data_IF_472033055924
#
_entry.id   IF_472033055924
#
_cell.length_a   1.000
_cell.length_b   1.000
_cell.length_c   1.000
_cell.angle_alpha   90.00
_cell.angle_beta   90.00
_cell.angle_gamma   90.00
#
_symmetry.space_group_name_H-M   'P 1'
#
loop_
_entity.id
_entity.type
_entity.pdbx_description
1 polymer ?
#
# COMPACT_ATOMS: atom_id res chain seq x y z
N UNK A 1 66.45 -11.59 -2.25
CA UNK A 1 67.17 -10.26 -2.41
C UNK A 1 65.53 -9.62 -2.65
N UNK A 2 64.86 -8.68 -1.90
CA UNK A 2 64.06 -8.43 -1.79
C UNK A 2 64.18 -6.53 -2.35
N UNK A 3 63.16 -6.71 -3.53
CA UNK A 3 63.31 -5.54 -4.65
C UNK A 3 62.89 -4.32 -3.85
N UNK A 4 64.18 -3.45 -3.76
CA UNK A 4 63.41 -2.04 -2.99
C UNK A 4 62.31 -1.44 -3.58
N UNK A 5 61.50 -0.99 -2.68
CA UNK A 5 60.14 -0.36 -3.00
C UNK A 5 60.37 0.65 -4.10
N UNK A 6 59.07 1.47 -4.67
CA UNK A 6 59.25 2.47 -5.86
C UNK A 6 59.94 3.77 -5.44
N UNK A 7 59.57 4.12 -4.20
CA UNK A 7 60.11 5.23 -3.40
C UNK A 7 61.87 5.28 -3.27
N UNK A 8 62.24 4.07 -2.63
CA UNK A 8 63.90 4.02 -2.37
C UNK A 8 64.64 4.07 -3.93
N UNK A 9 64.00 3.75 -5.22
CA UNK A 9 64.84 3.74 -6.69
C UNK A 9 65.25 5.54 -6.85
N UNK A 10 64.23 6.20 -6.29
CA UNK A 10 64.30 7.46 -6.95
C UNK A 10 65.35 8.52 -6.36
N UNK A 11 65.67 9.14 -7.60
CA UNK A 11 66.91 10.67 -7.09
C UNK A 11 66.26 10.98 -6.07
N UNK A 12 67.12 12.15 -4.94
CA UNK A 12 66.67 13.06 -3.87
C UNK A 12 65.63 14.31 -5.05
N UNK A 13 65.95 14.76 -6.56
CA UNK A 13 65.30 15.70 -6.90
C UNK A 13 64.25 15.04 -7.05
N UNK A 14 63.86 13.45 -7.59
CA UNK A 14 62.55 13.49 -8.21
C UNK A 14 61.85 13.00 -7.08
N UNK A 15 62.30 12.95 -5.53
CA UNK A 15 61.55 12.85 -3.89
C UNK A 15 60.98 13.97 -3.98
N UNK A 16 61.70 15.30 -4.55
CA UNK A 16 61.41 16.86 -3.76
C UNK A 16 59.93 16.86 -4.82
N UNK A 17 60.48 17.03 -6.35
CA UNK A 17 59.43 17.17 -7.58
C UNK A 17 58.15 16.25 -6.81
N UNK A 18 58.02 15.32 -6.50
CA UNK A 18 56.61 14.72 -6.22
C UNK A 18 56.15 15.40 -4.77
N UNK A 19 56.81 15.21 -3.88
CA UNK A 19 56.46 16.22 -2.49
C UNK A 19 55.72 17.34 -3.10
N UNK A 20 56.91 18.35 -3.92
CA UNK A 20 56.05 19.21 -4.54
C UNK A 20 55.14 19.35 -5.02
N UNK A 21 54.64 18.49 -5.79
CA UNK A 21 53.37 18.29 -6.21
C UNK A 21 52.05 17.88 -5.84
N UNK A 22 52.69 16.87 -4.98
CA UNK A 22 51.61 16.32 -4.04
C UNK A 22 51.20 17.68 -2.71
N UNK A 23 51.80 18.66 -2.51
CA UNK A 23 51.52 19.85 -1.68
C UNK A 23 50.67 20.75 -2.73
N UNK A 24 51.07 21.53 -4.13
CA UNK A 24 50.82 21.83 -4.97
C UNK A 24 48.87 21.03 -5.49
N UNK A 25 49.00 19.85 -5.38
CA UNK A 25 47.73 19.49 -5.72
C UNK A 25 46.67 19.35 -4.52
N UNK A 26 47.28 19.45 -3.32
CA UNK A 26 46.64 19.70 -1.85
C UNK A 26 45.78 21.18 -1.85
N UNK A 27 47.36 22.24 -1.94
CA UNK A 27 46.64 23.69 -1.97
C UNK A 27 45.47 23.75 -3.34
N UNK A 28 45.38 23.09 -4.52
CA UNK A 28 44.55 23.39 -5.64
C UNK A 28 43.00 22.64 -4.97
N UNK A 29 43.25 21.60 -4.42
CA UNK A 29 41.84 20.97 -3.42
C UNK A 29 41.63 21.76 -2.90
N UNK A 30 42.24 22.27 -2.05
CA UNK A 30 42.06 23.33 -0.50
C UNK A 30 40.76 24.76 -1.34
N UNK A 31 41.65 25.49 -2.34
CA UNK A 31 40.73 26.23 -3.42
C UNK A 31 39.68 26.15 -3.83
N UNK A 32 39.80 24.50 -4.96
CA UNK A 32 38.40 24.16 -5.23
C UNK A 32 37.34 24.00 -4.42
N UNK A 33 37.57 23.48 -2.87
CA UNK A 33 36.47 23.17 -1.83
C UNK A 33 36.59 24.86 -1.20
N UNK A 34 37.49 26.14 -1.20
CA UNK A 34 36.95 27.29 -0.75
C UNK A 34 35.69 27.98 -2.22
N UNK A 35 36.30 27.34 -2.87
CA UNK A 35 35.44 28.09 -4.18
C UNK A 35 34.44 27.38 -4.33
N UNK A 36 34.36 26.26 -4.26
CA UNK A 36 32.26 26.05 -3.92
C UNK A 36 31.72 26.23 -2.78
N UNK A 37 32.65 25.87 -1.48
CA UNK A 37 31.65 26.52 -0.50
C UNK A 37 31.14 28.22 -0.46
N UNK A 38 31.97 28.91 -1.18
CA UNK A 38 31.26 30.34 -1.26
C UNK A 38 30.39 30.24 -2.33
N UNK A 39 30.63 29.62 -3.57
CA UNK A 39 29.69 29.81 -4.50
C UNK A 39 27.76 28.92 -3.79
N UNK A 40 28.28 27.53 -3.20
CA UNK A 40 27.09 27.27 -2.30
C UNK A 40 26.45 28.10 -1.51
N UNK A 41 27.41 29.34 -0.54
CA UNK A 41 26.91 30.38 0.58
C UNK A 41 26.04 31.18 -0.30
N UNK A 42 26.32 31.88 -1.28
CA UNK A 42 25.73 32.74 -2.35
C UNK A 42 24.60 31.94 -2.85
N UNK A 43 24.61 30.70 -2.99
CA UNK A 43 23.44 30.43 -3.86
C UNK A 43 22.17 30.46 -2.53
N UNK A 44 22.79 29.49 -1.52
CA UNK A 44 21.70 29.47 -0.48
C UNK A 44 21.25 31.36 0.52
N UNK A 45 22.27 32.00 -0.30
CA UNK A 45 21.70 33.51 0.32
C UNK A 45 20.64 34.26 -0.90
N UNK A 46 21.08 33.82 -2.25
CA UNK A 46 19.76 34.30 -2.94
C UNK A 46 18.99 33.28 -2.79
N UNK A 47 18.78 31.81 -2.37
CA UNK A 47 17.50 30.78 -2.23
C UNK A 47 16.74 31.56 -1.07
N UNK A 48 17.19 32.23 -0.27
CA UNK A 48 16.71 32.34 1.04
C UNK A 48 16.22 34.24 1.13
N UNK A 49 16.92 34.92 -0.33
CA UNK A 49 15.95 36.24 -1.06
C UNK A 49 15.62 36.00 -1.55
N UNK A 50 14.76 35.01 -2.61
CA UNK A 50 13.66 34.64 -3.49
C UNK A 50 12.87 33.71 -2.80
N UNK A 51 13.25 33.81 -1.48
CA UNK A 51 11.77 32.95 -0.73
C UNK A 51 11.33 34.11 0.40
N UNK A 52 11.61 35.42 0.13
CA UNK A 52 11.01 36.76 0.99
C UNK A 52 9.83 37.07 -0.02
N UNK A 53 9.24 36.63 -0.41
CA UNK A 53 7.80 36.86 -0.49
C UNK A 53 7.22 35.98 -0.03
N UNK A 54 6.34 36.71 0.97
CA UNK A 54 4.83 36.01 1.91
C UNK A 54 3.85 35.68 0.88
N UNK A 55 3.13 34.39 1.31
CA UNK A 55 1.97 34.07 0.87
C UNK A 55 0.73 35.25 0.92
N UNK A 56 0.69 35.84 -0.37
CA UNK A 56 -0.54 36.97 0.06
C UNK A 56 -2.26 35.89 -0.38
N UNK A 57 -2.36 35.37 0.99
CA UNK A 57 -4.02 35.03 1.71
C UNK A 57 -3.36 35.73 2.95
N UNK A 58 -3.85 36.88 2.90
CA UNK A 58 -4.70 37.46 3.91
C UNK A 58 -4.05 39.40 3.37
N UNK A 59 -4.20 39.93 2.69
CA UNK A 59 -4.49 41.18 2.90
C UNK A 59 -6.08 41.88 3.97
N UNK A 60 -5.34 42.01 4.56
CA UNK A 60 -6.60 42.58 5.73
C UNK A 60 -6.01 44.31 5.94
N UNK A 61 -6.90 44.85 5.71
CA UNK A 61 -6.82 46.60 5.15
C UNK A 61 -5.57 46.95 6.07
N UNK A 62 -4.42 47.73 5.98
CA UNK A 62 -3.99 48.49 6.14
C UNK A 62 -4.12 49.90 7.17
N UNK A 63 -3.98 49.86 8.03
CA UNK A 63 -3.66 50.79 9.09
C UNK A 63 -2.24 50.98 9.88
N UNK A 64 -1.75 52.47 9.63
CA UNK A 64 -0.42 53.14 9.90
C UNK A 64 0.16 52.24 11.17
N UNK A 65 1.39 52.43 11.65
CA UNK A 65 2.46 52.45 12.68
C UNK A 65 2.36 52.93 13.54
N UNK A 66 2.39 52.82 14.81
CA UNK A 66 2.96 53.00 15.84
C UNK A 66 3.03 52.86 17.48
N UNK A 67 4.49 52.52 17.97
CA UNK A 67 4.97 51.97 19.21
C UNK A 67 4.49 50.53 19.54
N UNK A 68 5.97 49.73 20.14
CA UNK A 68 5.98 48.89 21.40
C UNK A 68 4.78 48.38 22.09
N UNK A 69 4.34 47.78 22.56
CA UNK A 69 3.66 47.50 23.62
C UNK A 69 3.86 45.73 23.76
N UNK A 70 4.72 45.47 24.62
CA UNK A 70 4.60 44.35 25.51
C UNK A 70 3.55 44.08 26.33
N UNK A 71 2.13 43.40 25.20
CA UNK A 71 1.03 43.54 25.90
C UNK A 71 1.45 42.37 27.38
N UNK A 72 1.15 43.18 28.37
CA UNK A 72 0.72 42.23 30.01
C UNK A 72 -1.12 41.36 29.45
N UNK A 73 -1.00 40.44 29.96
CA UNK A 73 -2.28 39.62 30.03
C UNK A 73 -3.32 40.86 29.91
N UNK A 74 -4.20 41.17 28.78
CA UNK A 74 -5.18 41.74 28.74
C UNK A 74 -6.41 40.86 29.42
N UNK A 75 -6.88 41.35 30.20
CA UNK A 75 -7.73 41.11 30.58
C UNK A 75 -8.71 41.01 29.60
N UNK A 76 -9.48 39.53 29.12
CA UNK A 76 -10.63 39.32 28.26
C UNK A 76 -11.80 39.63 29.08
N UNK A 77 -12.99 40.49 28.15
CA UNK A 77 -13.86 41.15 29.02
C UNK A 77 -14.67 39.60 29.60
N UNK A 78 -15.13 39.47 31.17
CA UNK A 78 -15.75 38.10 31.35
C UNK A 78 -16.73 38.01 30.71
N UNK A 79 -17.52 38.60 29.80
CA UNK A 79 -18.64 38.03 29.03
C UNK A 79 -18.86 37.57 27.74
N UNK A 80 -17.26 37.38 27.10
CA UNK A 80 -16.94 37.13 25.98
C UNK A 80 -16.51 35.61 25.99
N UNK A 81 -16.53 34.59 26.84
CA UNK A 81 -16.47 33.29 26.82
C UNK A 81 -17.42 32.55 27.06
N UNK A 82 -17.06 31.20 25.84
CA UNK A 82 -17.94 31.05 25.27
C UNK A 82 -18.37 29.58 26.71
N UNK A 83 -19.03 29.54 27.14
CA UNK A 83 -19.54 28.88 28.77
C UNK A 83 -20.53 27.40 28.43
N UNK A 84 -21.27 27.47 27.18
CA UNK A 84 -21.67 26.21 26.51
C UNK A 84 -21.07 24.76 26.89
N UNK A 85 -21.72 23.81 26.84
CA UNK A 85 -21.40 22.28 27.23
C UNK A 85 -20.25 22.29 25.85
N UNK A 86 -20.36 22.38 24.51
CA UNK A 86 -19.55 22.02 23.64
C UNK A 86 -18.16 22.95 23.50
N UNK A 87 -18.21 24.15 23.84
CA UNK A 87 -17.12 25.18 23.78
C UNK A 87 -16.39 24.43 25.13
N UNK A 88 -16.93 24.08 26.31
CA UNK A 88 -16.25 23.46 27.54
C UNK A 88 -15.20 22.30 27.03
N UNK A 89 -16.17 21.58 26.54
CA UNK A 89 -15.27 20.17 26.02
C UNK A 89 -14.70 19.96 24.82
N UNK A 90 -14.90 20.90 24.14
CA UNK A 90 -13.73 21.50 22.88
C UNK A 90 -12.80 21.72 23.37
N UNK A 91 -12.46 22.97 24.09
CA UNK A 91 -11.69 23.71 24.82
C UNK A 91 -10.68 22.53 25.60
N UNK A 92 -11.27 21.46 26.64
CA UNK A 92 -10.48 20.93 27.66
C UNK A 92 -9.86 19.47 26.94
N UNK A 93 -10.52 19.55 25.34
CA UNK A 93 -9.92 18.31 24.80
C UNK A 93 -8.89 19.04 23.91
N UNK A 94 -8.76 19.82 23.47
CA UNK A 94 -7.57 20.50 23.38
C UNK A 94 -6.49 21.40 24.17
N UNK A 95 -6.69 21.61 25.05
CA UNK A 95 -5.75 22.00 26.63
C UNK A 95 -4.98 20.57 26.83
N UNK A 96 -5.44 19.76 26.99
CA UNK A 96 -4.92 18.38 27.50
C UNK A 96 -4.28 17.82 26.33
N UNK A 97 -4.05 18.25 25.12
CA UNK A 97 -3.12 17.21 24.51
C UNK A 97 -1.74 18.36 24.05
N UNK A 98 -2.21 19.82 24.37
CA UNK A 98 -0.95 21.10 23.70
C UNK A 98 0.27 20.73 25.28
N UNK A 99 1.43 21.40 24.90
CA UNK A 99 2.49 21.23 25.28
C UNK A 99 2.87 22.88 25.64
N UNK A 100 2.57 23.63 26.23
CA UNK A 100 2.58 24.88 26.38
C UNK A 100 4.17 25.69 26.52
N UNK A 101 4.71 25.22 26.95
CA UNK A 101 6.44 24.80 27.11
C UNK A 101 7.09 25.34 26.18
N UNK A 102 6.72 24.91 24.73
CA UNK A 102 7.34 24.74 23.40
C UNK A 102 6.54 25.82 22.64
N UNK A 103 7.66 27.03 22.21
CA UNK A 103 7.24 28.35 21.62
C UNK A 103 6.72 27.86 20.42
N UNK A 104 5.16 27.94 19.90
CA UNK A 104 4.60 27.74 18.46
C UNK A 104 5.29 28.01 17.34
N UNK A 105 6.21 28.87 17.68
CA UNK A 105 6.91 30.05 16.06
C UNK A 105 7.80 28.64 15.43
N UNK A 106 8.65 28.61 16.83
CA UNK A 106 9.73 27.00 16.71
C UNK A 106 9.28 25.57 16.66
N UNK A 107 8.20 25.45 16.96
CA UNK A 107 7.35 23.57 16.74
C UNK A 107 6.38 23.65 17.32
N UNK A 108 5.45 24.82 15.92
CA UNK A 108 3.67 24.05 16.24
C UNK A 108 3.57 23.09 16.50
N UNK A 109 3.79 21.96 15.85
CA UNK A 109 3.51 20.51 16.43
C UNK A 109 3.37 19.87 17.55
N UNK A 110 4.73 19.89 18.09
CA UNK A 110 5.04 19.95 19.70
C UNK A 110 4.62 20.89 20.32
N UNK A 111 4.29 21.75 20.03
CA UNK A 111 3.00 22.73 21.52
C UNK A 111 1.93 22.35 21.06
N UNK A 112 1.27 22.03 19.82
CA UNK A 112 -0.24 21.38 19.70
C UNK A 112 -0.06 19.72 20.53
N UNK A 113 0.82 18.92 20.00
CA UNK A 113 0.57 17.90 20.61
C UNK A 113 1.74 17.24 21.55
N UNK A 114 2.61 17.60 21.78
CA UNK A 114 3.90 16.75 22.83
C UNK A 114 3.15 16.40 23.68
N UNK A 115 1.67 17.01 24.67
CA UNK A 115 1.76 15.98 25.82
C UNK A 115 1.01 14.42 25.21
N UNK A 116 0.03 14.68 24.19
CA UNK A 116 -0.68 13.98 23.40
C UNK A 116 0.65 12.64 23.22
N UNK A 117 1.53 13.10 22.58
CA UNK A 117 2.83 11.90 22.10
C UNK A 117 3.22 11.79 23.47
N UNK A 118 3.53 12.29 24.34
CA UNK A 118 4.54 12.04 25.31
C UNK A 118 3.75 11.14 26.26
N UNK A 119 2.38 11.03 26.55
CA UNK A 119 1.48 10.19 27.42
C UNK A 119 0.77 9.14 26.67
N UNK A 120 0.88 9.04 25.37
CA UNK A 120 0.23 7.63 24.53
C UNK A 120 1.36 6.84 23.76
N UNK A 121 1.32 5.83 24.36
CA UNK A 121 2.08 4.64 23.96
C UNK A 121 1.24 3.85 22.48
N UNK A 122 1.52 4.06 21.88
CA UNK A 122 1.18 3.22 20.74
C UNK A 122 0.41 1.30 21.03
N UNK A 123 -0.08 0.90 20.85
CA UNK A 123 -1.15 0.02 21.45
C UNK A 123 0.17 -1.34 20.95
N UNK A 124 -0.09 -2.47 21.42
CA UNK A 124 0.62 -3.92 20.54
C UNK A 124 0.45 -4.27 19.14
N UNK A 125 -0.89 -3.54 18.99
CA UNK A 125 -2.26 -4.46 18.26
C UNK A 125 -2.19 -3.24 16.91
N UNK A 126 -1.30 -2.48 16.82
CA UNK A 126 -1.11 -1.08 16.14
C UNK A 126 0.08 -0.50 15.47
N UNK A 127 0.46 -0.33 14.48
CA UNK A 127 1.94 0.74 13.94
C UNK A 127 1.96 1.75 14.18
N UNK A 128 1.06 2.51 14.32
CA UNK A 128 0.79 4.18 14.67
C UNK A 128 -0.57 4.34 15.01
N UNK A 129 -0.11 5.60 16.24
CA UNK A 129 -2.02 5.89 16.88
C UNK A 129 -1.91 7.26 16.90
N UNK A 130 -3.09 7.48 16.50
CA UNK A 130 -3.35 9.06 15.98
C UNK A 130 -4.85 10.01 16.25
N UNK A 131 -5.28 10.82 15.97
CA UNK A 131 -6.38 11.29 15.98
C UNK A 131 -7.50 10.06 15.19
N UNK A 132 -7.58 9.59 13.80
CA UNK A 132 -8.14 8.99 12.77
C UNK A 132 -7.97 7.36 13.72
N UNK A 133 -6.93 6.62 14.23
CA UNK A 133 -7.35 5.94 15.00
C UNK A 133 -8.00 5.68 16.25
N UNK A 134 -7.97 7.10 17.01
CA UNK A 134 -9.48 6.81 17.99
C UNK A 134 -10.70 7.36 17.57
N UNK A 135 -10.67 7.39 16.23
CA UNK A 135 -11.73 7.83 15.72
C UNK A 135 -12.76 6.26 14.72
N UNK A 136 -11.49 5.74 14.59
CA UNK A 136 -11.54 4.35 13.94
C UNK A 136 -11.98 3.25 15.12
N UNK A 137 -11.57 3.29 16.36
CA UNK A 137 -11.91 2.36 17.45
C UNK A 137 -13.61 2.85 18.07
N UNK A 138 -13.84 3.77 17.81
CA UNK A 138 -15.18 4.26 18.51
C UNK A 138 -16.00 3.60 17.11
N UNK A 139 -15.89 4.07 15.85
CA UNK A 139 -16.30 3.49 15.20
C UNK A 139 -17.16 2.38 14.97
N UNK A 140 -15.66 1.39 15.13
CA UNK A 140 -15.65 -0.38 15.05
C UNK A 140 -16.73 -0.33 16.45
N UNK A 141 -16.68 -0.24 17.78
CA UNK A 141 -17.66 -0.08 18.47
C UNK A 141 -18.87 0.16 18.00
N UNK A 142 -19.50 1.34 17.66
CA UNK A 142 -20.60 1.69 16.97
C UNK A 142 -21.24 0.83 15.44
N UNK A 143 -20.25 0.13 15.16
CA UNK A 143 -20.17 -0.65 13.94
C UNK A 143 -20.69 -2.38 14.32
N UNK A 144 -20.06 -2.83 15.33
CA UNK A 144 -20.32 -3.57 16.39
C UNK A 144 -20.98 -3.88 16.92
N UNK A 145 -22.26 -3.45 17.46
CA UNK A 145 -23.42 -2.64 18.05
C UNK A 145 -24.42 -2.72 16.81
N UNK A 146 -24.22 -2.67 15.45
CA UNK A 146 -24.89 -2.49 14.23
C UNK A 146 -24.73 -3.88 13.61
N UNK A 147 -23.93 -4.53 13.57
CA UNK A 147 -23.57 -5.97 12.76
C UNK A 147 -24.04 -7.32 13.75
N UNK A 148 -23.91 -6.96 14.84
CA UNK A 148 -24.15 -8.05 15.90
C UNK A 148 -26.03 -8.20 15.93
N UNK A 149 -26.59 -7.18 16.21
CA UNK A 149 -28.53 -6.63 15.85
C UNK A 149 -28.67 -7.66 15.33
N UNK A 150 -29.54 -8.42 15.93
CA UNK A 150 -30.24 -9.63 15.48
C UNK A 150 -31.54 -8.70 14.35
N UNK A 151 -31.69 -9.74 13.20
CA UNK A 151 -32.82 -8.34 12.34
C UNK A 151 -33.84 -9.79 11.76
N UNK A 152 -35.18 -9.17 11.87
CA UNK A 152 -36.15 -9.94 11.77
C UNK A 152 -35.95 -10.94 9.56
N UNK A 153 -36.19 -11.82 9.77
CA UNK A 153 -36.20 -12.79 8.32
C UNK A 153 -36.90 -11.97 7.38
N UNK A 154 -38.23 -11.04 7.66
CA UNK A 154 -38.81 -9.98 7.34
C UNK A 154 -37.99 -8.82 6.53
N UNK A 155 -36.48 -8.77 7.09
CA UNK A 155 -36.03 -7.38 7.04
C UNK A 155 -35.29 -7.68 4.92
N UNK A 156 -34.73 -6.97 4.28
CA UNK A 156 -34.45 -7.29 3.06
C UNK A 156 -33.12 -8.09 3.22
N UNK A 157 -32.18 -9.45 2.84
CA UNK A 157 -31.04 -10.10 2.84
C UNK A 157 -30.06 -9.31 2.95
N UNK A 158 -30.08 -8.06 2.46
CA UNK A 158 -28.54 -7.43 2.56
C UNK A 158 -28.24 -6.91 3.76
N UNK A 159 -30.03 -6.40 4.42
CA UNK A 159 -29.38 -6.07 6.31
C UNK A 159 -28.88 -7.31 7.04
N UNK A 160 -29.72 -8.42 6.59
CA UNK A 160 -29.10 -9.59 7.48
C UNK A 160 -27.56 -10.29 7.29
N UNK A 161 -27.22 -10.46 5.92
CA UNK A 161 -25.94 -10.72 5.69
C UNK A 161 -25.09 -10.67 6.61
N UNK A 162 -24.41 -9.06 7.19
CA UNK A 162 -23.78 -8.43 7.91
C UNK A 162 -23.32 -9.13 9.62
N UNK A 163 -24.55 -9.28 9.84
CA UNK A 163 -24.64 -10.56 11.31
C UNK A 163 -24.21 -11.92 10.59
N UNK A 164 -24.79 -12.27 9.71
CA UNK A 164 -24.29 -14.12 9.31
C UNK A 164 -23.22 -13.77 9.07
N UNK A 165 -21.98 -12.86 8.26
CA UNK A 165 -20.76 -13.10 8.31
C UNK A 165 -19.99 -12.95 9.22
N UNK A 166 -20.38 -12.06 10.13
CA UNK A 166 -19.72 -11.44 11.57
C UNK A 166 -19.74 -12.94 12.39
N UNK A 167 -20.57 -13.28 12.26
CA UNK A 167 -21.06 -14.94 12.99
C UNK A 167 -20.17 -15.72 12.86
N UNK A 168 -20.28 -15.70 11.00
CA UNK A 168 -19.29 -17.00 10.95
C UNK A 168 -18.03 -16.59 10.86
N UNK A 169 -17.07 -15.29 10.60
CA UNK A 169 -15.54 -15.22 11.44
C UNK A 169 -16.02 -15.11 12.43
N UNK A 170 -16.51 -14.86 13.76
CA UNK A 170 -16.21 -15.53 15.09
C UNK A 170 -16.33 -17.07 15.81
N UNK A 171 -16.59 -17.40 14.14
CA UNK A 171 -17.08 -19.10 15.12
C UNK A 171 -15.25 -19.93 14.67
N UNK A 172 -14.03 -19.65 15.85
CA UNK A 172 -13.05 -19.90 15.62
C UNK A 172 -12.91 -21.53 16.01
N UNK A 173 -13.68 -22.03 16.64
CA UNK A 173 -13.76 -23.36 16.77
C UNK A 173 -14.28 -24.38 15.14
N UNK A 174 -14.72 -23.55 14.69
CA UNK A 174 -14.93 -24.03 12.82
C UNK A 174 -14.35 -24.29 12.28
N UNK A 175 -13.48 -22.78 12.19
CA UNK A 175 -12.24 -22.54 11.72
C UNK A 175 -10.91 -22.98 11.99
N UNK A 176 -10.90 -23.16 13.13
CA UNK A 176 -9.63 -24.20 13.54
C UNK A 176 -10.31 -25.35 13.32
N UNK A 177 -11.32 -26.39 13.11
CA UNK A 177 -11.91 -27.24 12.57
C UNK A 177 -11.43 -28.01 11.07
N UNK A 178 -11.56 -26.52 10.32
CA UNK A 178 -11.67 -26.89 9.10
C UNK A 178 -10.51 -26.63 8.77
N UNK A 179 -9.79 -25.75 9.42
CA UNK A 179 -7.86 -25.49 9.48
C UNK A 179 -7.66 -24.95 7.81
N UNK A 180 -6.54 -25.46 7.07
CA UNK A 180 -6.37 -25.26 5.61
C UNK A 180 -7.15 -25.78 4.51
N UNK A 181 -7.86 -26.51 4.81
CA UNK A 181 -8.96 -27.86 4.01
C UNK A 181 -10.20 -26.90 2.76
N UNK A 182 -10.50 -25.59 3.22
CA UNK A 182 -11.25 -25.19 2.04
C UNK A 182 -10.94 -24.44 0.90
N UNK A 183 -9.57 -24.03 1.34
CA UNK A 183 -8.51 -23.40 0.05
C UNK A 183 -7.62 -24.02 -0.39
N UNK A 184 -7.34 -25.28 0.38
CA UNK A 184 -6.48 -26.49 -0.11
C UNK A 184 -7.77 -27.37 -1.30
N UNK A 185 -8.95 -27.15 -1.19
CA UNK A 185 -10.04 -27.98 -2.24
C UNK A 185 -10.67 -27.19 -3.16
N UNK A 186 -10.45 -26.11 -2.81
CA UNK A 186 -10.28 -24.61 -3.68
C UNK A 186 -9.28 -24.60 -4.92
N UNK A 187 -8.01 -24.61 -4.63
CA UNK A 187 -6.65 -24.51 -4.90
C UNK A 187 -6.93 -26.00 -6.02
N UNK A 188 -7.46 -26.81 -5.86
CA UNK A 188 -7.26 -27.97 -6.36
C UNK A 188 -8.31 -28.03 -7.72
N UNK A 189 -9.54 -27.02 -7.42
CA UNK A 189 -10.54 -26.79 -8.81
C UNK A 189 -9.79 -25.99 -9.56
N UNK A 190 -9.18 -24.96 -9.08
CA UNK A 190 -8.33 -24.01 -9.95
C UNK A 190 -7.32 -24.80 -10.75
N UNK A 191 -6.43 -26.06 -10.48
CA UNK A 191 -5.94 -26.39 -11.09
C UNK A 191 -3.96 -27.07 -10.41
N UNK A 192 -4.46 -26.90 -9.30
CA UNK A 192 -3.53 -27.43 -8.28
C UNK A 192 -2.08 -26.62 -7.54
N UNK A 193 -1.81 -25.87 -6.68
CA UNK A 193 -0.73 -25.89 -6.29
C UNK A 193 0.69 -26.39 -6.90
N UNK A 194 1.64 -25.84 -7.84
CA UNK A 194 2.74 -27.33 -8.15
C UNK A 194 3.42 -27.74 -6.90
N UNK A 195 3.86 -26.20 -5.76
CA UNK A 195 5.13 -26.52 -4.80
C UNK A 195 4.39 -27.74 -3.95
N UNK A 196 3.15 -27.90 -4.09
CA UNK A 196 2.47 -28.94 -2.94
C UNK A 196 2.13 -30.13 -3.47
N UNK A 197 1.92 -30.30 -4.81
CA UNK A 197 1.71 -30.94 -5.74
C UNK A 197 2.81 -32.62 -6.46
N UNK A 198 3.85 -31.95 -6.02
CA UNK A 198 6.03 -31.94 -6.60
C UNK A 198 5.40 -32.24 -7.36
N UNK A 199 5.89 -33.18 -8.42
CA UNK A 199 5.89 -34.54 -9.95
C UNK A 199 4.84 -34.70 -10.06
N UNK A 200 3.49 -34.51 -9.15
CA UNK A 200 2.16 -35.02 -9.91
C UNK A 200 1.75 -33.80 -10.82
N UNK A 201 2.11 -32.38 -10.50
CA UNK A 201 1.75 -31.34 -11.15
C UNK A 201 1.85 -31.47 -12.32
N UNK A 202 1.14 -31.42 -13.88
CA UNK A 202 1.83 -31.50 -14.42
C UNK A 202 1.01 -30.30 -15.36
N UNK A 203 2.74 -29.34 -16.07
CA UNK A 203 2.54 -28.52 -16.62
C UNK A 203 2.60 -29.07 -18.45
N UNK A 204 1.26 -29.99 -18.93
CA UNK A 204 1.29 -30.21 -20.13
C UNK A 204 1.03 -28.79 -20.91
N UNK A 205 1.12 -29.08 -21.93
CA UNK A 205 0.57 -28.01 -23.28
C UNK A 205 -0.73 -27.32 -22.21
N UNK A 206 -1.74 -27.89 -21.59
CA UNK A 206 -2.73 -27.48 -21.40
C UNK A 206 -3.06 -26.27 -20.83
N UNK A 207 -1.91 -25.91 -20.04
CA UNK A 207 -1.91 -25.32 -18.72
C UNK A 207 -1.68 -23.43 -19.42
N UNK A 208 -2.80 -22.60 -18.97
CA UNK A 208 -2.38 -21.37 -19.29
C UNK A 208 -2.29 -20.57 -17.96
N UNK A 209 -1.86 -19.61 -18.11
CA UNK A 209 -2.31 -18.36 -16.83
C UNK A 209 -3.31 -17.71 -17.37
N UNK A 210 -3.57 -17.36 -18.61
CA UNK A 210 -4.68 -16.57 -18.77
C UNK A 210 -5.64 -17.29 -18.76
N UNK A 211 -5.83 -19.22 -18.62
CA UNK A 211 -7.39 -19.86 -18.17
C UNK A 211 -7.19 -20.28 -17.01
N UNK A 212 -6.12 -19.72 -16.24
CA UNK A 212 -6.26 -19.43 -14.45
C UNK A 212 -6.60 -18.28 -13.86
N UNK A 213 -6.71 -17.37 -14.46
CA UNK A 213 -7.01 -15.84 -14.21
C UNK A 213 -8.81 -16.30 -14.41
N UNK A 214 -9.21 -16.43 -15.83
CA UNK A 214 -10.36 -16.66 -16.34
C UNK A 214 -11.19 -18.05 -14.85
N UNK A 215 -10.63 -18.98 -14.47
CA UNK A 215 -10.72 -19.50 -13.68
C UNK A 215 -10.63 -18.79 -11.60
N UNK A 216 -9.64 -17.85 -11.75
CA UNK A 216 -10.06 -17.05 -10.49
C UNK A 216 -11.30 -16.29 -10.44
N UNK A 217 -11.46 -15.59 -11.44
CA UNK A 217 -12.28 -14.81 -11.73
C UNK A 217 -14.05 -15.30 -11.64
N UNK A 218 -14.01 -16.74 -11.91
CA UNK A 218 -15.27 -17.02 -12.33
C UNK A 218 -15.55 -17.51 -10.50
N UNK A 219 -14.09 -17.51 -9.67
CA UNK A 219 -14.97 -18.21 -8.23
C UNK A 219 -14.68 -17.22 -7.32
N UNK A 220 -14.28 -15.75 -7.73
CA UNK A 220 -14.30 -14.61 -6.93
C UNK A 220 -12.66 -14.33 -6.24
N UNK A 221 -11.89 -14.90 -7.03
CA UNK A 221 -10.45 -14.40 -6.71
C UNK A 221 -10.03 -13.35 -7.66
N UNK A 222 -9.48 -12.21 -7.01
CA UNK A 222 -8.14 -11.45 -8.20
C UNK A 222 -8.48 -12.19 -9.68
N UNK A 223 -7.69 -11.08 -10.32
CA UNK A 223 -7.48 -11.61 -12.03
C UNK A 223 -6.25 -10.66 -12.03
N UNK A 224 -5.59 -9.72 -11.13
CA UNK A 224 -4.41 -8.86 -11.42
C UNK A 224 -3.13 -8.70 -11.10
N UNK A 225 -2.82 -10.21 -10.99
CA UNK A 225 -1.35 -10.91 -10.53
C UNK A 225 -1.00 -10.89 -11.61
N UNK A 226 -1.04 -10.81 -12.98
CA UNK A 226 -0.33 -10.75 -14.28
C UNK A 226 -0.73 -9.69 -15.19
N UNK A 227 -1.49 -9.32 -15.14
CA UNK A 227 -2.20 -7.81 -15.68
C UNK A 227 -3.18 -7.20 -14.97
N UNK A 228 -3.43 -5.82 -14.70
CA UNK A 228 -4.52 -5.50 -13.60
C UNK A 228 -5.81 -5.35 -15.08
N UNK A 229 -6.51 -5.59 -14.50
CA UNK A 229 -7.89 -5.38 -14.77
C UNK A 229 -9.30 -4.28 -14.05
N UNK A 230 -9.73 -3.16 -14.82
CA UNK A 230 -10.85 -2.50 -14.06
C UNK A 230 -11.53 -2.20 -14.77
N UNK A 231 -12.27 -1.32 -14.54
CA UNK A 231 -13.85 -1.01 -15.18
C UNK A 231 -13.93 0.36 -14.55
N UNK A 232 -13.15 1.49 -14.87
CA UNK A 232 -13.20 2.54 -14.41
C UNK A 232 -13.73 4.17 -15.40
N UNK A 233 -13.93 5.59 -14.84
CA UNK A 233 -14.08 6.36 -15.73
C UNK A 233 -13.28 7.26 -16.39
N UNK A 234 -13.59 7.10 -17.72
CA UNK A 234 -13.02 7.51 -18.52
C UNK A 234 -12.54 9.14 -18.33
N UNK A 235 -11.45 9.27 -17.99
CA UNK A 235 -10.62 10.28 -17.39
C UNK A 235 -11.02 11.52 -18.37
N UNK A 236 -10.84 11.53 -19.85
CA UNK A 236 -11.44 12.50 -20.92
C UNK A 236 -13.04 12.75 -21.02
N UNK A 237 -13.93 11.73 -20.93
CA UNK A 237 -15.07 11.73 -21.01
C UNK A 237 -15.75 10.86 -19.74
N UNK A 238 -15.69 11.87 -18.75
CA UNK A 238 -16.51 11.84 -17.37
C UNK A 238 -17.85 10.73 -17.52
N UNK A 239 -18.60 11.27 -19.03
CA UNK A 239 -19.78 10.56 -19.14
C UNK A 239 -19.92 9.27 -19.25
N UNK A 240 -18.61 8.10 -19.44
CA UNK A 240 -18.58 7.02 -20.13
C UNK A 240 -17.59 6.05 -19.40
N UNK A 241 -17.71 4.77 -19.52
CA UNK A 241 -16.58 4.61 -18.01
C UNK A 241 -15.69 3.30 -19.72
N UNK A 242 -14.59 2.95 -19.12
CA UNK A 242 -13.69 2.45 -20.28
C UNK A 242 -13.20 1.13 -19.37
N UNK A 243 -12.97 0.41 -20.69
CA UNK A 243 -11.80 -1.22 -19.76
C UNK A 243 -10.87 -0.65 -19.50
N UNK A 244 -9.81 -0.94 -18.66
CA UNK A 244 -8.42 -0.22 -18.37
C UNK A 244 -7.33 -1.69 -17.92
N UNK A 245 -6.40 -1.42 -18.59
CA UNK A 245 -5.31 -2.85 -18.50
C UNK A 245 -3.99 -1.72 -18.17
N UNK A 246 -3.55 -2.51 -16.45
CA UNK A 246 -2.50 -2.05 -16.18
C UNK A 246 -1.10 -2.56 -15.62
N UNK A 247 -0.10 -2.37 -15.13
CA UNK A 247 0.92 -3.27 -14.60
C UNK A 247 0.49 -4.07 -13.46
N UNK A 248 0.94 -5.26 -13.12
CA UNK A 248 0.47 -6.71 -12.45
C UNK A 248 0.44 -5.92 -11.36
N UNK A 249 -0.89 -6.07 -10.17
CA UNK A 249 -0.79 -6.17 -8.90
C UNK A 249 0.37 -7.29 -7.93
N UNK A 250 1.23 -6.57 -7.31
CA UNK A 250 2.34 -7.37 -6.29
C UNK A 250 1.90 -7.69 -5.19
N UNK A 251 2.66 -8.28 -4.59
CA UNK A 251 2.25 -8.82 -3.11
C UNK A 251 3.04 -8.38 -2.01
N UNK A 252 4.17 -7.71 -2.46
CA UNK A 252 5.07 -6.85 -2.18
C UNK A 252 5.35 -5.01 -2.85
N UNK A 253 5.97 -4.33 -2.19
CA UNK A 253 5.73 -2.97 -3.42
C UNK A 253 7.14 -2.96 -3.92
N UNK A 254 6.84 -2.65 -4.66
CA UNK A 254 7.90 -2.40 -6.40
C UNK A 254 8.76 -1.84 -5.31
N UNK A 255 9.34 -1.07 -4.42
CA UNK A 255 10.61 -0.26 -4.05
C UNK A 255 11.00 -1.00 -3.39
N UNK A 256 11.09 -1.74 -2.88
CA UNK A 256 11.50 -2.89 -1.97
C UNK A 256 11.81 -4.27 -3.03
N UNK A 257 10.84 -4.71 -3.73
CA UNK A 257 11.02 -5.68 -5.30
C UNK A 257 12.72 -5.88 -5.57
N UNK A 258 12.36 -4.43 -6.56
CA UNK A 258 13.47 -4.07 -7.16
C UNK A 258 14.81 -3.66 -6.72
N UNK A 259 14.73 -3.64 -5.40
CA UNK A 259 15.97 -3.98 -4.45
C UNK A 259 16.90 -5.55 -4.27
N UNK A 260 15.71 -6.54 -5.10
CA UNK A 260 16.14 -7.38 -4.97
C UNK A 260 16.47 -8.42 -3.67
N UNK A 261 16.59 -10.06 -3.48
CA UNK A 261 16.68 -10.50 -2.35
C UNK A 261 17.74 -10.22 -1.32
N UNK A 262 18.24 -9.27 -1.69
CA UNK A 262 19.37 -9.08 -0.62
C UNK A 262 18.61 -8.17 0.30
N UNK A 263 17.60 -7.69 -0.58
CA UNK A 263 16.57 -6.43 1.16
C UNK A 263 16.04 -7.09 1.91
N UNK A 264 15.67 -6.49 3.26
CA UNK A 264 15.76 -7.29 4.19
C UNK A 264 13.81 -7.61 4.38
N UNK A 265 13.22 -7.27 3.66
CA UNK A 265 11.29 -7.54 3.62
C UNK A 265 11.33 -8.22 2.48
N UNK A 266 12.27 -8.15 1.48
CA UNK A 266 12.29 -8.96 -0.03
C UNK A 266 12.73 -10.29 0.72
N UNK A 267 13.58 -10.90 1.63
CA UNK A 267 14.09 -11.93 2.26
C UNK A 267 12.64 -12.50 3.14
N UNK A 268 12.07 -11.60 4.06
CA UNK A 268 11.28 -11.80 5.02
C UNK A 268 10.10 -12.50 4.34
N UNK A 269 9.79 -11.73 3.11
CA UNK A 269 8.59 -12.13 1.91
C UNK A 269 9.11 -13.20 1.66
N UNK A 270 10.27 -13.78 1.26
CA UNK A 270 10.46 -14.99 0.98
C UNK A 270 10.09 -16.22 2.05
N UNK A 271 10.85 -16.32 3.06
CA UNK A 271 10.57 -16.75 3.91
C UNK A 271 9.21 -16.85 4.55
N UNK A 272 8.48 -16.07 4.54
CA UNK A 272 6.88 -15.92 4.44
C UNK A 272 6.33 -17.18 3.61
N UNK A 273 6.51 -16.95 2.07
CA UNK A 273 5.95 -17.72 1.19
C UNK A 273 6.64 -19.17 1.20
N UNK A 274 8.10 -19.53 1.67
CA UNK A 274 8.28 -20.85 2.21
C UNK A 274 7.45 -21.38 3.52
N UNK A 275 7.29 -20.72 4.47
CA UNK A 275 6.98 -21.23 5.59
C UNK A 275 5.40 -21.64 5.36
N UNK A 276 4.81 -20.74 4.74
CA UNK A 276 3.29 -21.01 4.48
C UNK A 276 2.93 -22.04 3.39
N UNK A 277 3.68 -22.22 2.46
CA UNK A 277 3.65 -23.71 1.67
C UNK A 277 3.80 -24.77 2.53
N UNK A 278 4.88 -24.68 2.72
CA UNK A 278 5.22 -25.84 4.33
C UNK A 278 3.95 -25.88 5.42
N UNK A 279 3.33 -25.30 5.45
CA UNK A 279 2.03 -25.44 6.23
C UNK A 279 1.32 -25.90 5.38
N UNK A 280 0.69 -25.49 4.35
CA UNK A 280 -0.01 -26.20 3.39
C UNK A 280 0.72 -27.61 3.03
N UNK A 281 1.51 -27.97 3.57
CA UNK A 281 1.66 -29.51 3.16
C UNK A 281 3.27 -29.36 2.04
N UNK A 282 3.51 -28.83 1.55
CA UNK A 282 4.47 -29.12 0.91
C UNK A 282 6.01 -29.05 1.30
N UNK A 283 6.46 -30.41 0.57
CA UNK A 283 8.34 -30.12 0.83
C UNK A 283 8.72 -29.27 1.00
N UNK A 284 9.70 -29.23 1.97
CA UNK A 284 10.94 -27.75 2.52
C UNK A 284 11.81 -27.58 1.50
N UNK A 285 12.50 -28.30 0.89
CA UNK A 285 13.56 -28.07 -0.20
C UNK A 285 12.89 -27.96 -1.27
N UNK A 286 11.99 -28.64 -1.97
CA UNK A 286 10.66 -28.13 -3.14
C UNK A 286 10.86 -26.51 -3.01
N UNK A 287 9.90 -26.14 -1.36
CA UNK A 287 9.33 -25.18 -1.28
C UNK A 287 10.63 -24.00 -1.32
N UNK A 288 11.43 -23.81 -1.14
CA UNK A 288 12.31 -23.04 -0.86
C UNK A 288 12.74 -23.06 -2.58
N UNK A 289 13.09 -24.00 -3.28
CA UNK A 289 13.50 -23.58 -4.69
C UNK A 289 12.88 -23.05 -5.19
N UNK A 290 11.49 -23.85 -5.59
CA UNK A 290 10.42 -23.52 -6.56
C UNK A 290 9.67 -21.86 -6.10
N UNK A 291 9.36 -21.78 -4.87
CA UNK A 291 9.03 -20.39 -4.46
C UNK A 291 10.20 -19.20 -4.44
N UNK A 292 11.36 -19.50 -4.53
CA UNK A 292 12.86 -18.76 -4.96
C UNK A 292 12.39 -18.14 -6.55
N UNK A 293 12.31 -19.37 -7.78
CA UNK A 293 11.77 -18.65 -8.97
C UNK A 293 10.49 -18.12 -9.25
N UNK A 294 9.90 -18.38 -7.89
CA UNK A 294 8.66 -17.48 -7.80
C UNK A 294 8.04 -16.06 -7.71
N UNK A 295 9.38 -15.97 -6.46
CA UNK A 295 9.88 -14.62 -6.14
C UNK A 295 10.71 -13.60 -7.56
N UNK A 296 11.68 -14.61 -7.99
CA UNK A 296 12.53 -13.87 -8.90
C UNK A 296 11.60 -13.51 -10.43
N UNK A 297 10.81 -14.28 -10.57
CA UNK A 297 9.41 -13.90 -11.25
C UNK A 297 8.69 -12.79 -11.09
N UNK A 298 8.32 -12.81 -9.19
CA UNK A 298 7.81 -11.17 -9.02
C UNK A 298 8.69 -10.11 -8.68
N UNK A 299 10.18 -10.18 -8.74
CA UNK A 299 11.06 -9.66 -9.22
C UNK A 299 11.18 -8.32 -10.28
N UNK A 300 11.11 -9.60 -11.04
CA UNK A 300 10.67 -9.13 -12.72
C UNK A 300 9.76 -8.43 -13.15
N UNK A 301 8.60 -8.66 -12.52
CA UNK A 301 7.44 -8.06 -13.07
C UNK A 301 7.58 -6.34 -12.20
N UNK A 302 7.97 -6.78 -11.24
CA UNK A 302 8.22 -4.76 -10.24
C UNK A 302 9.33 -3.90 -11.02
N UNK A 303 10.31 -5.07 -11.86
CA UNK A 303 11.14 -4.12 -12.97
C UNK A 303 10.70 -3.65 -14.04
N UNK A 304 10.05 -4.42 -14.34
CA UNK A 304 9.22 -3.88 -15.71
C UNK A 304 8.30 -2.55 -15.56
N UNK A 305 7.59 -2.88 -14.22
CA UNK A 305 6.35 -1.80 -13.85
C UNK A 305 7.10 -0.46 -13.58
N UNK A 306 6.19 0.52 -13.71
CA UNK A 306 6.54 2.17 -13.45
C UNK A 306 6.33 2.26 -12.01
N UNK A 307 7.54 2.46 -11.51
CA UNK A 307 7.39 3.27 -9.66
C UNK A 307 6.20 4.63 -9.91
N UNK A 308 5.78 4.67 -8.71
CA UNK A 308 4.46 5.53 -8.18
C UNK A 308 4.72 6.79 -8.34
N UNK A 309 5.81 7.42 -8.32
CA UNK A 309 5.80 8.83 -8.70
C UNK A 309 5.95 9.08 -10.36
N UNK A 310 6.54 7.83 -11.10
CA UNK A 310 5.90 8.02 -12.47
C UNK A 310 4.52 7.90 -13.10
N UNK A 311 3.66 7.27 -12.49
CA UNK A 311 2.32 7.00 -12.48
C UNK A 311 1.44 8.87 -11.85
N UNK A 312 1.99 9.50 -11.43
CA UNK A 312 1.28 10.26 -10.94
C UNK A 312 0.57 11.56 -12.01
N UNK A 313 1.14 11.54 -13.58
CA UNK A 313 0.78 12.01 -14.67
C UNK A 313 -0.10 11.04 -15.17
N UNK A 314 -1.29 11.62 -14.81
CA UNK A 314 -2.17 11.04 -16.06
C UNK A 314 -2.43 11.03 -17.17
N UNK A 315 -1.85 11.94 -17.71
CA UNK A 315 -1.75 12.26 -19.26
C UNK A 315 -0.81 10.89 -19.64
N UNK A 316 0.34 10.92 -19.18
CA UNK A 316 1.02 9.50 -19.90
C UNK A 316 0.50 8.04 -19.42
N UNK A 317 -0.60 8.09 -18.52
CA UNK A 317 -1.39 6.68 -18.31
C UNK A 317 -2.46 6.57 -18.56
N UNK A 318 -2.75 8.00 -19.48
CA UNK A 318 -3.95 7.77 -20.78
C UNK A 318 -3.77 6.97 -22.15
N UNK A 319 -4.10 5.90 -22.36
CA UNK A 319 -3.35 5.43 -24.15
C UNK A 319 -4.09 4.32 -24.48
N UNK A 320 -5.10 4.99 -24.92
CA UNK A 320 -6.26 4.53 -25.21
C UNK A 320 -5.84 3.51 -26.97
N UNK A 321 -6.49 2.37 -26.92
CA UNK A 321 -6.16 1.40 -28.19
C UNK A 321 -7.45 0.26 -28.12
N UNK A 322 -7.71 0.07 -29.48
CA UNK A 322 -8.82 -1.12 -29.69
C UNK A 322 -7.86 -2.29 -28.88
N UNK A 323 -8.80 -2.95 -29.13
CA UNK A 323 -8.57 -4.92 -28.88
C UNK A 323 -7.77 -5.14 -29.69
N UNK A 324 -7.75 -4.89 -30.93
CA UNK A 324 -7.36 -5.49 -32.02
C UNK A 324 -6.11 -5.13 -32.20
N UNK A 325 -5.54 -3.99 -31.53
CA UNK A 325 -4.78 -2.84 -31.95
C UNK A 325 -3.60 -3.58 -30.78
N UNK A 326 -4.23 -4.04 -29.55
CA UNK A 326 -3.64 -5.09 -28.87
C UNK A 326 -3.24 -6.13 -29.27
N UNK A 327 -4.16 -6.59 -29.50
CA UNK A 327 -4.21 -8.10 -30.47
C UNK A 327 -2.69 -7.98 -31.62
N UNK A 328 -2.46 -7.27 -32.19
CA UNK A 328 -1.81 -6.70 -33.28
C UNK A 328 -0.35 -6.23 -32.73
N UNK A 329 -0.09 -5.84 -31.68
CA UNK A 329 0.90 -5.60 -30.36
C UNK A 329 1.59 -6.45 -29.43
N UNK A 330 0.26 -7.36 -29.32
CA UNK A 330 1.19 -8.26 -28.16
C UNK A 330 -0.26 -9.20 -28.20
N UNK A 331 0.74 -10.37 -29.12
CA UNK A 331 0.01 -11.38 -29.34
C UNK A 331 -0.29 -12.86 -28.84
N UNK A 332 0.78 -12.36 -27.29
CA UNK A 332 0.69 -13.54 -26.73
C UNK A 332 -0.59 -13.22 -26.11
N UNK A 333 -1.38 -12.37 -25.72
CA UNK A 333 -2.51 -12.73 -25.29
C UNK A 333 -3.56 -12.39 -25.94
N UNK A 334 -4.66 -13.46 -25.95
CA UNK A 334 -5.71 -13.38 -26.78
C UNK A 334 -6.98 -12.61 -26.40
N UNK A 335 -7.34 -11.68 -26.59
CA UNK A 335 -7.76 -9.95 -26.00
C UNK A 335 -8.95 -9.88 -25.74
N UNK A 336 -9.45 -10.25 -26.87
CA UNK A 336 -11.17 -10.48 -27.14
C UNK A 336 -11.83 -11.31 -26.16
N UNK A 337 -11.37 -12.57 -26.34
CA UNK A 337 -11.43 -13.93 -24.98
C UNK A 337 -11.13 -13.62 -23.75
N UNK A 338 -10.18 -13.39 -23.60
CA UNK A 338 -10.02 -12.66 -22.33
C UNK A 338 -10.49 -11.56 -21.68
N UNK A 339 -10.70 -10.70 -22.21
CA UNK A 339 -10.95 -9.52 -21.80
C UNK A 339 -13.00 -9.54 -21.84
N UNK A 340 -13.78 -10.62 -22.22
CA UNK A 340 -15.05 -10.60 -22.25
C UNK A 340 -15.18 -12.23 -21.08
N UNK A 341 -14.10 -12.71 -20.67
CA UNK A 341 -13.77 -13.68 -19.64
C UNK A 341 -13.68 -12.67 -18.53
N UNK A 342 -13.83 -11.33 -18.20
CA UNK A 342 -13.20 -10.80 -17.31
C UNK A 342 -14.70 -10.13 -16.95
N UNK A 343 -15.24 -9.72 -17.67
CA UNK A 343 -16.69 -8.88 -18.12
C UNK A 343 -17.79 -9.47 -17.53
N UNK A 344 -18.39 -9.14 -16.72
CA UNK A 344 -20.00 -9.97 -16.45
C UNK A 344 -20.68 -10.59 -17.68
N UNK A 345 -21.41 -11.66 -18.05
CA UNK A 345 -21.51 -12.65 -18.78
C UNK A 345 -22.40 -12.19 -19.81
N UNK A 346 -23.48 -11.09 -19.54
CA UNK A 346 -24.41 -10.01 -20.35
C UNK A 346 -23.92 -8.93 -20.89
N UNK A 347 -22.38 -8.66 -20.61
CA UNK A 347 -21.67 -8.03 -21.31
C UNK A 347 -20.64 -8.44 -22.12
N UNK A 348 -20.62 -8.28 -23.80
CA UNK A 348 -19.52 -8.61 -24.73
C UNK A 348 -19.42 -7.62 -25.45
N UNK A 349 -17.84 -7.63 -25.61
CA UNK A 349 -17.14 -6.51 -26.38
C UNK A 349 -16.38 -7.34 -27.41
N UNK A 350 -16.36 -6.83 -28.58
CA UNK A 350 -15.56 -7.27 -30.49
C UNK A 350 -13.89 -6.65 -30.58
N UNK A 351 -13.69 -6.89 -31.10
CA UNK A 351 -12.39 -6.30 -31.41
C UNK A 351 -11.94 -4.61 -31.60
N UNK A 352 -13.11 -4.23 -31.84
CA UNK A 352 -13.15 -2.96 -32.27
C UNK A 352 -13.66 -1.79 -30.46
N UNK A 353 -13.76 -2.63 -29.47
CA UNK A 353 -14.27 -1.97 -28.37
C UNK A 353 -12.95 -1.02 -27.89
N UNK A 354 -12.62 0.25 -27.87
CA UNK A 354 -11.81 0.99 -27.09
C UNK A 354 -11.41 0.48 -25.88
N UNK A 355 -9.99 0.39 -25.41
CA UNK A 355 -9.59 0.54 -23.97
C UNK A 355 -8.15 1.07 -23.73
N UNK A 356 -8.23 1.50 -22.47
CA UNK A 356 -6.99 2.11 -21.95
C UNK A 356 -5.99 1.41 -21.45
N UNK A 357 -4.84 1.16 -22.06
CA UNK A 357 -3.45 0.89 -21.66
C UNK A 357 -2.55 1.72 -21.02
N UNK A 358 -2.49 1.34 -19.57
CA UNK A 358 -1.86 2.39 -18.56
C UNK A 358 -0.72 2.60 -18.96
N UNK A 359 0.04 1.81 -18.92
CA UNK A 359 1.47 1.44 -19.01
C UNK A 359 2.19 0.70 -20.05
N UNK A 360 2.37 0.96 -21.28
CA UNK A 360 2.45 -0.08 -22.84
C UNK A 360 3.51 -0.42 -22.51
N UNK A 361 5.14 0.21 -21.71
CA UNK A 361 6.08 0.17 -22.04
C UNK A 361 5.92 -1.54 -20.71
N UNK A 362 5.08 -2.12 -19.80
CA UNK A 362 5.05 -2.90 -18.95
C UNK A 362 4.74 -4.41 -20.12
N UNK A 363 3.93 -4.03 -20.84
CA UNK A 363 3.16 -4.82 -22.16
C UNK A 363 4.00 -5.24 -23.09
N UNK A 364 4.85 -4.58 -23.46
CA UNK A 364 5.98 -5.02 -24.27
C UNK A 364 7.28 -5.67 -23.67
N UNK A 365 7.69 -5.20 -22.51
CA UNK A 365 8.68 -6.28 -21.83
C UNK A 365 7.50 -8.06 -21.34
N UNK A 366 6.57 -7.67 -20.64
CA UNK A 366 5.61 -8.83 -20.33
C UNK A 366 5.52 -10.02 -20.99
N UNK A 367 5.87 -9.96 -22.82
CA UNK A 367 5.39 -10.98 -23.38
C UNK A 367 6.64 -11.39 -23.23
N UNK A 368 8.09 -11.16 -23.36
CA UNK A 368 9.43 -11.79 -23.17
C UNK A 368 9.81 -12.48 -22.27
N UNK A 369 9.32 -11.88 -20.66
CA UNK A 369 9.40 -12.32 -19.68
C UNK A 369 8.09 -13.53 -19.35
N UNK A 370 6.81 -13.68 -20.07
CA UNK A 370 6.27 -14.53 -19.48
C UNK A 370 7.04 -16.01 -20.34
N UNK A 371 7.09 -15.24 -22.17
CA UNK A 371 7.91 -16.74 -22.30
C UNK A 371 8.97 -17.52 -22.00
N UNK A 372 9.91 -16.85 -21.22
CA UNK A 372 10.92 -17.27 -20.85
C UNK A 372 10.76 -17.72 -19.69
N UNK A 373 10.03 -17.76 -18.98
CA UNK A 373 9.11 -17.96 -17.25
C UNK A 373 8.91 -19.29 -17.81
N UNK A 374 9.27 -20.68 -16.95
CA UNK A 374 8.35 -21.96 -16.83
C UNK A 374 7.12 -21.59 -16.36
N UNK A 375 6.29 -22.13 -17.01
CA UNK A 375 4.41 -22.17 -16.72
C UNK A 375 4.55 -22.64 -15.18
N UNK A 376 5.35 -23.53 -14.49
CA UNK A 376 5.60 -24.51 -13.12
C UNK A 376 5.29 -23.00 -12.48
N UNK A 377 6.44 -22.18 -12.43
CA UNK A 377 6.80 -20.90 -11.56
C UNK A 377 5.82 -20.06 -11.94
N UNK A 378 5.12 -19.52 -13.07
CA UNK A 378 3.93 -18.78 -13.04
C UNK A 378 3.15 -19.05 -12.26
N UNK A 379 2.45 -20.60 -12.68
CA UNK A 379 1.96 -21.30 -11.65
C UNK A 379 1.68 -21.05 -10.63
N UNK A 380 3.05 -21.38 -9.80
CA UNK A 380 3.30 -21.54 -8.44
C UNK A 380 3.18 -19.70 -7.50
N UNK A 381 3.81 -18.90 -8.71
CA UNK A 381 2.98 -17.17 -8.46
C UNK A 381 2.18 -17.14 -8.34
N UNK A 382 1.18 -17.61 -8.97
CA UNK A 382 -0.25 -17.00 -9.27
C UNK A 382 -1.00 -17.74 -7.57
N UNK A 383 -0.78 -19.73 -7.61
CA UNK A 383 -1.15 -19.86 -6.56
C UNK A 383 -0.75 -19.53 -5.17
N UNK A 384 0.01 -19.13 -5.06
CA UNK A 384 0.85 -18.26 -3.68
C UNK A 384 -0.05 -17.15 -3.71
N UNK A 385 0.04 -16.33 -4.44
CA UNK A 385 -1.16 -14.93 -4.36
C UNK A 385 -2.55 -15.01 -3.86
N UNK A 386 -3.52 -16.38 -4.56
CA UNK A 386 -5.02 -16.91 -3.93
C UNK A 386 -4.27 -17.26 -2.40
N UNK A 387 -3.85 -17.89 -2.05
CA UNK A 387 -2.83 -18.77 -0.63
C UNK A 387 -2.61 -17.27 0.35
N UNK A 388 -1.80 -16.81 -0.31
CA UNK A 388 -1.68 -15.57 0.52
C UNK A 388 -2.98 -14.63 1.11
N UNK A 389 -3.79 -14.34 -0.25
CA UNK A 389 -4.96 -13.37 0.01
C UNK A 389 -5.92 -14.45 1.58
N UNK A 390 -6.07 -15.88 1.32
CA UNK A 390 -7.33 -16.13 2.40
C UNK A 390 -6.71 -16.82 3.68
N UNK A 391 -5.08 -16.21 4.11
CA UNK A 391 -4.72 -16.60 4.86
C UNK A 391 -5.12 -16.47 6.46
N UNK A 392 -5.86 -15.11 6.31
CA UNK A 392 -6.55 -14.19 6.95
C UNK A 392 -8.12 -15.10 8.01
N UNK A 393 -8.60 -16.14 6.85
CA UNK A 393 -9.42 -16.62 7.11
C UNK A 393 -9.24 -18.16 7.78
N UNK A 394 -7.91 -18.53 7.45
CA UNK A 394 -7.66 -19.50 8.63
C UNK A 394 -7.51 -19.38 9.43
N UNK A 395 -7.26 -20.78 10.13
CA UNK A 395 -6.61 -21.34 11.65
C UNK A 395 -5.39 -20.26 12.04
N UNK A 396 -5.55 -20.52 13.25
CA UNK A 396 -4.30 -19.72 14.22
C UNK A 396 -3.15 -19.97 14.23
N UNK A 397 -2.68 -21.41 13.39
CA UNK A 397 -1.47 -21.35 13.14
C UNK A 397 -1.06 -20.77 11.76
N UNK A 398 -1.96 -20.03 11.18
CA UNK A 398 -1.34 -19.63 10.22
C UNK A 398 -1.65 -18.29 9.87
N UNK A 399 -2.69 -17.69 10.94
CA UNK A 399 -2.18 -16.32 11.33
C UNK A 399 -1.20 -15.65 12.55
N UNK A 400 -0.87 -16.91 13.15
CA UNK A 400 0.59 -16.74 13.71
C UNK A 400 1.43 -16.37 12.62
N UNK A 401 1.69 -17.14 11.62
CA UNK A 401 3.07 -17.24 10.91
C UNK A 401 2.73 -15.66 9.70
N UNK A 402 1.53 -15.10 9.93
CA UNK A 402 1.32 -14.21 9.06
C UNK A 402 1.60 -12.69 10.13
N UNK A 403 0.96 -12.45 11.21
CA UNK A 403 1.43 -11.98 12.57
C UNK A 403 3.40 -11.68 12.65
N UNK A 404 4.17 -13.01 13.02
CA UNK A 404 5.08 -12.78 12.61
C UNK A 404 5.74 -12.01 11.63
N UNK A 405 5.47 -12.44 10.13
CA UNK A 405 5.67 -11.47 9.07
C UNK A 405 5.47 -10.24 9.24
N UNK A 406 3.99 -9.69 9.36
CA UNK A 406 3.58 -8.32 9.75
C UNK A 406 4.43 -7.70 10.99
N UNK A 407 5.05 -8.50 12.08
CA UNK A 407 6.13 -7.47 12.88
C UNK A 407 7.38 -7.30 12.35
N UNK A 408 8.17 -8.49 11.23
CA UNK A 408 9.12 -7.33 10.58
C UNK A 408 8.88 -6.69 9.75
N UNK A 409 7.71 -6.40 9.26
CA UNK A 409 7.21 -5.17 8.36
C UNK A 409 7.14 -4.25 9.07
N UNK A 410 6.02 -3.88 9.82
CA UNK A 410 5.54 -2.68 10.63
C UNK A 410 5.76 -2.75 12.11
N UNK A 411 6.59 -3.87 12.87
CA UNK A 411 6.54 -3.75 13.94
C UNK A 411 5.49 -3.90 14.89
N UNK A 412 4.31 -4.50 14.52
CA UNK A 412 3.07 -4.88 15.15
C UNK A 412 3.41 -6.16 16.01
N UNK A 413 3.17 -6.66 17.07
CA UNK A 413 3.37 -7.43 17.65
C UNK A 413 2.07 -8.15 18.20
N UNK A 414 0.80 -8.00 18.29
CA UNK A 414 -0.28 -8.77 18.36
C UNK A 414 -0.75 -8.55 16.95
N UNK A 415 -1.99 -9.57 16.92
CA UNK A 415 -3.23 -9.33 16.45
C UNK A 415 -4.24 -8.89 16.73
N UNK A 416 -5.07 -7.69 16.38
CA UNK A 416 -6.39 -7.30 16.58
C UNK A 416 -7.55 -8.43 17.10
N UNK A 417 -8.38 -7.45 18.38
CA UNK A 417 -9.18 -8.31 18.93
C UNK A 417 -10.11 -9.04 17.87
N UNK A 418 -10.23 -10.10 17.21
CA UNK A 418 -11.31 -11.03 16.71
C UNK A 418 -12.41 -10.58 16.31
N UNK A 419 -13.13 -9.82 17.01
CA UNK A 419 -14.96 -8.99 16.93
C UNK A 419 -14.07 -7.63 15.65
N UNK A 420 -13.14 -6.79 15.89
CA UNK A 420 -13.01 -5.94 15.15
C UNK A 420 -12.32 -6.63 13.65
N UNK A 421 -11.68 -7.32 13.56
CA UNK A 421 -11.38 -8.07 12.36
C UNK A 421 -12.73 -8.43 11.80
N UNK A 422 -13.66 -8.88 12.28
CA UNK A 422 -14.96 -9.50 12.05
C UNK A 422 -16.01 -8.52 11.62
N UNK A 423 -15.85 -7.15 12.26
CA UNK A 423 -16.64 -6.01 11.85
C UNK A 423 -16.30 -5.39 10.59
N UNK A 424 -14.99 -5.47 10.72
CA UNK A 424 -13.98 -4.98 9.60
C UNK A 424 -14.35 -5.81 7.86
N UNK A 425 -14.63 -7.24 8.40
CA UNK A 425 -14.78 -7.97 7.13
C UNK A 425 -16.42 -8.20 6.61
N UNK A 426 -17.07 -7.73 7.87
CA UNK A 426 -18.37 -7.90 7.52
C UNK A 426 -18.79 -6.42 7.21
N UNK A 427 -18.35 -5.12 7.57
CA UNK A 427 -18.45 -3.66 6.88
C UNK A 427 -17.15 -3.17 5.80
N UNK A 428 -16.85 -4.54 4.92
CA UNK A 428 -15.82 -4.34 4.19
C UNK A 428 -14.59 -3.04 4.37
N UNK A 429 -14.36 -2.43 5.27
CA UNK A 429 -13.31 -1.91 5.49
C UNK A 429 -12.10 -2.57 6.18
N UNK A 430 -12.05 -3.88 6.08
CA UNK A 430 -10.49 -4.52 6.10
C UNK A 430 -9.48 -4.09 5.16
N UNK A 431 -8.74 -2.99 5.41
CA UNK A 431 -7.67 -2.35 4.98
C UNK A 431 -6.29 -3.39 5.48
N UNK A 432 -6.23 -4.21 5.45
CA UNK A 432 -4.26 -4.89 5.57
C UNK A 432 -3.28 -3.86 4.65
N UNK A 433 -2.28 -3.49 5.04
CA UNK A 433 -1.27 -3.18 4.36
C UNK A 433 -0.93 -3.24 3.22
N UNK A 434 -1.57 -3.43 2.40
CA UNK A 434 -1.34 -4.18 0.91
C UNK A 434 -2.46 -4.56 -0.18
N UNK A 435 -2.92 -3.73 -0.98
CA UNK A 435 -3.84 -3.99 -2.31
C UNK A 435 -4.64 -4.55 -1.97
N UNK A 436 -5.17 -6.61 -1.32
CA UNK A 436 -6.21 -7.07 -1.51
C UNK A 436 -7.37 -6.29 -0.62
N UNK A 437 -8.28 -5.40 -0.75
CA UNK A 437 -9.55 -5.05 -0.18
C UNK A 437 -10.36 -6.54 0.17
N UNK A 438 -10.75 -6.42 1.63
CA UNK A 438 -12.11 -7.49 1.18
C UNK A 438 -13.04 -6.91 0.86
N UNK A 439 -13.85 -6.70 0.03
CA UNK A 439 -14.78 -6.50 -0.61
C UNK A 439 -16.12 -6.73 0.41
N UNK A 440 -16.90 -6.08 1.41
CA UNK A 440 -17.81 -6.49 2.24
C UNK A 440 -18.88 -6.14 2.16
N UNK A 441 -20.10 -5.58 3.20
CA UNK A 441 -20.88 -5.08 2.51
C UNK A 441 -21.29 -4.01 3.13
N UNK A 442 -20.61 -2.95 2.59
CA UNK A 442 -19.88 -1.76 3.03
C UNK A 442 -21.08 -0.56 2.73
N UNK A 443 -22.04 -0.73 1.40
CA UNK A 443 -23.33 0.27 1.57
C UNK A 443 -24.21 -0.43 2.41
N UNK A 444 -24.56 -1.86 2.87
CA UNK A 444 -25.53 -2.14 3.58
C UNK A 444 -25.15 -2.14 5.15
N UNK A 445 -24.05 -1.64 5.59
CA UNK A 445 -23.71 -1.54 6.79
C UNK A 445 -23.70 -0.22 6.78
N UNK A 446 -23.36 0.40 6.02
CA UNK A 446 -23.05 2.12 5.98
C UNK A 446 -24.38 2.79 5.98
N UNK A 447 -25.21 1.99 5.30
CA UNK A 447 -26.64 2.53 5.54
C UNK A 447 -27.40 2.64 6.83
N UNK A 448 -26.91 1.62 7.62
CA UNK A 448 -27.59 1.04 9.08
C UNK A 448 -26.96 1.86 9.82
N UNK A 449 -25.45 1.95 9.88
CA UNK A 449 -24.73 3.32 10.73
C UNK A 449 -25.50 4.47 10.02
N UNK A 450 -25.93 5.53 9.04
CA UNK A 450 -26.00 6.76 8.97
C UNK A 450 -27.45 6.45 9.60
N UNK A 451 -28.61 5.61 9.98
CA UNK A 451 -29.55 5.52 10.32
C UNK A 451 -29.37 5.55 11.97
N UNK A 452 -28.83 5.34 12.32
CA UNK A 452 -28.26 4.95 13.78
C UNK A 452 -27.55 6.24 14.09
N UNK A 453 -26.55 6.36 13.76
CA UNK A 453 -25.52 7.30 14.59
C UNK A 453 -25.18 8.66 13.24
N UNK A 454 -26.14 9.04 12.41
CA UNK A 454 -25.62 10.13 11.49
C UNK A 454 -27.23 10.83 12.23
N UNK A 455 -26.78 12.30 12.34
CA UNK A 455 -27.62 13.33 12.60
C UNK A 455 -28.07 13.85 11.56
N UNK A 456 -29.63 13.89 10.82
CA UNK A 456 -30.03 14.50 9.67
C UNK A 456 -29.48 15.99 9.41
N UNK A 457 -29.74 16.82 10.49
CA UNK A 457 -29.43 18.42 10.08
C UNK A 457 -27.72 18.72 9.87
N UNK A 458 -26.69 17.20 10.21
CA UNK A 458 -25.30 17.94 9.97
C UNK A 458 -25.43 17.86 8.19
N UNK A 459 -25.92 17.28 7.63
CA UNK A 459 -26.13 17.09 6.35
C UNK A 459 -25.96 18.55 5.68
N UNK A 460 -26.94 19.23 5.70
CA UNK A 460 -27.24 20.51 4.90
C UNK A 460 -25.64 21.22 5.73
N UNK A 461 -25.45 21.51 7.09
CA UNK A 461 -24.35 22.25 7.14
C UNK A 461 -22.93 21.64 6.76
N UNK A 462 -22.73 20.67 6.34
CA UNK A 462 -21.77 20.22 5.85
C UNK A 462 -21.55 20.55 4.20
N UNK A 463 -22.47 20.91 3.46
CA UNK A 463 -22.15 20.98 2.39
C UNK A 463 -22.68 22.27 2.14
N UNK A 464 -23.37 23.52 2.97
CA UNK A 464 -22.97 24.92 3.15
C UNK A 464 -21.58 24.99 3.28
#
# INVERSE_FOLDING_TARGET
>A
MSNPNWWRRRTTLERCLVLISIIALIAVVGLVIGLVSVILSNHLTEELKASTNPPEALQGSTRTTDNEVFMPPQKLPKDDVCLSAECIHTSSAVLSKMKPEIEPCDDFYQFVCGTYIEENLIPDDKDSLNTFSLISDKLHEQLKEIIVEERPTTEPKHYQLPNALYKACMNKSLIEELDSKPIADIAKKLGGWPVIEGDSWNADNSWSWQETVKKFRRIGFSMDYIIDFSVSVDLKNSTTRIIDFDQSAIGLSREYLVKGFNETLVSSYYDYMVDMAVLFGADKDAAKRELRESLDFEIALANISWPAEKRRNTNDLYNIRTLKQLQEAYPYVQWVDYTNALLPDKIKVNEDEPVNLSVPSFFEELGPLLERTPNRVIANYMMWRIHAFSIVFLSEQFRKRQLQYATALSGRQEQEARWKECVDIASGSYDEEGEDEVEGLAIAVGSLYVRKHFKQDSKPIALD
#
